data_IF_256694530527
#
_entry.id   IF_256694530527
#
_cell.length_a   1.000
_cell.length_b   1.000
_cell.length_c   1.000
_cell.angle_alpha   90.00
_cell.angle_beta   90.00
_cell.angle_gamma   90.00
#
_symmetry.space_group_name_H-M   'P 1'
#
loop_
_entity.id
_entity.type
_entity.pdbx_description
1 polymer ?
#
# COMPACT_ATOMS: atom_id res chain seq x y z
N UNK A 1 -16.43 16.82 -8.71
CA UNK A 1 -17.55 16.49 -7.92
C UNK A 1 -18.77 16.54 -7.84
N UNK A 2 -19.62 15.78 -8.57
CA UNK A 2 -21.27 16.07 -8.58
C UNK A 2 -22.42 15.46 -7.95
N UNK A 3 -22.07 14.71 -6.75
CA UNK A 3 -23.10 14.48 -5.81
C UNK A 3 -23.24 15.29 -4.78
N UNK A 4 -24.25 16.06 -4.56
CA UNK A 4 -24.80 16.79 -3.90
C UNK A 4 -24.83 16.41 -1.99
N UNK A 5 -24.60 15.80 -2.07
CA UNK A 5 -23.67 15.06 -0.73
C UNK A 5 -22.68 15.19 -0.01
N UNK A 6 -21.59 15.19 -1.26
CA UNK A 6 -20.36 15.27 -1.34
C UNK A 6 -19.64 16.75 -0.62
N UNK A 7 -19.12 17.13 0.48
CA UNK A 7 -18.73 18.71 0.64
C UNK A 7 -17.79 19.13 -0.69
N UNK A 8 -16.54 18.47 -1.01
CA UNK A 8 -15.69 18.95 -2.01
C UNK A 8 -15.03 19.96 -1.52
N UNK A 9 -13.86 20.34 -2.31
CA UNK A 9 -13.91 20.44 -3.23
C UNK A 9 -12.64 19.06 -3.77
N UNK A 10 -12.29 17.91 -3.31
CA UNK A 10 -11.58 16.83 -3.34
C UNK A 10 -11.66 15.48 -2.78
N UNK A 11 -11.38 14.95 -3.21
CA UNK A 11 -12.14 13.35 -2.14
C UNK A 11 -10.50 13.22 -1.56
N UNK A 12 -10.96 12.38 -0.90
CA UNK A 12 -9.84 10.75 0.13
C UNK A 12 -9.71 9.54 -0.80
N UNK A 13 -9.27 8.80 -0.43
CA UNK A 13 -8.78 7.46 -0.86
C UNK A 13 -8.10 6.97 0.14
N UNK A 14 -8.92 5.40 0.24
CA UNK A 14 -8.39 4.51 1.55
C UNK A 14 -8.10 3.44 0.00
N UNK A 15 -6.33 2.53 0.24
CA UNK A 15 -6.59 1.84 -0.33
C UNK A 15 -6.15 0.62 0.70
N UNK A 16 -5.37 -0.80 0.68
CA UNK A 16 -4.55 -2.19 0.77
C UNK A 16 -3.91 -2.66 -0.34
N UNK A 17 -2.63 -3.11 0.10
CA UNK A 17 -2.26 -3.84 -0.51
C UNK A 17 -2.10 -3.22 -2.18
N UNK A 18 -2.86 -3.91 -2.85
CA UNK A 18 -2.44 -3.50 -5.15
C UNK A 18 -3.75 -1.99 -4.70
N UNK A 19 -4.48 -2.06 -3.82
CA UNK A 19 -5.44 -0.84 -3.63
C UNK A 19 -4.28 0.25 -3.36
N UNK A 20 -3.69 0.14 -2.24
CA UNK A 20 -2.71 1.38 -1.60
C UNK A 20 -2.09 1.58 -2.89
N UNK A 21 -1.53 1.13 -3.74
CA UNK A 21 -0.74 1.49 -5.09
C UNK A 21 -1.80 2.19 -5.64
N UNK A 22 -3.09 1.37 -5.61
CA UNK A 22 -4.13 2.52 -6.77
C UNK A 22 -3.77 3.67 -6.17
N UNK A 23 -3.94 3.50 -4.99
CA UNK A 23 -4.45 5.19 -4.35
C UNK A 23 -3.49 6.40 -4.33
N UNK A 24 -1.79 5.80 -4.10
CA UNK A 24 -1.31 6.55 -4.70
C UNK A 24 -1.04 7.00 -5.84
N UNK A 25 -1.26 6.37 -7.36
CA UNK A 25 -1.58 6.26 -8.24
C UNK A 25 -2.62 7.71 -8.33
N UNK A 26 -3.74 7.42 -7.79
CA UNK A 26 -4.71 7.78 -8.16
C UNK A 26 -4.69 10.00 -7.03
N UNK A 27 -3.60 9.52 -6.53
CA UNK A 27 -3.31 10.97 -5.50
C UNK A 27 -2.24 11.74 -6.60
N UNK A 28 -1.49 10.73 -7.25
CA UNK A 28 -0.22 11.60 -8.26
C UNK A 28 -0.69 12.22 -9.29
N UNK A 29 -1.74 11.51 -10.19
CA UNK A 29 -2.55 11.62 -11.58
C UNK A 29 -3.63 12.51 -11.47
N UNK A 30 -4.77 12.57 -10.32
CA UNK A 30 -6.36 12.56 -10.34
C UNK A 30 -6.17 14.06 -9.62
N UNK A 31 -6.27 15.09 -9.88
CA UNK A 31 -6.17 16.18 -9.06
C UNK A 31 -7.71 16.38 -8.45
N UNK A 32 -8.46 15.53 -8.40
CA UNK A 32 -9.78 15.73 -7.49
C UNK A 32 -8.99 14.29 -5.86
N UNK A 33 -8.33 14.24 -5.79
CA UNK A 33 -7.55 13.13 -4.98
C UNK A 33 -6.69 13.60 -3.83
N UNK A 34 -7.00 14.35 -2.98
CA UNK A 34 -6.48 15.43 -2.06
C UNK A 34 -5.76 14.73 -0.82
N UNK A 35 -6.63 13.56 -0.54
CA UNK A 35 -6.22 12.43 0.45
C UNK A 35 -5.53 11.16 0.47
N UNK A 36 -5.01 10.31 0.64
CA UNK A 36 -3.90 8.67 0.28
C UNK A 36 -4.09 8.53 1.40
N UNK A 37 -4.82 7.49 1.93
CA UNK A 37 -4.39 6.47 2.84
C UNK A 37 -3.84 5.07 2.02
N UNK A 38 -2.52 4.76 2.69
CA UNK A 38 -1.91 3.46 2.12
C UNK A 38 -1.82 2.63 2.68
N UNK A 39 -2.23 1.70 3.03
CA UNK A 39 -2.37 0.37 3.33
C UNK A 39 -1.26 -0.88 3.24
N UNK A 40 -0.07 -1.13 3.75
CA UNK A 40 0.62 -2.34 3.16
C UNK A 40 0.67 -2.39 1.62
N UNK A 41 1.38 -1.09 1.22
CA UNK A 41 0.59 -0.85 -0.53
C UNK A 41 2.79 -0.49 -0.47
N UNK A 42 2.32 -0.93 -2.07
CA UNK A 42 3.93 -0.84 -3.04
C UNK A 42 4.04 0.75 -3.01
N UNK A 43 4.89 1.31 -3.26
CA UNK A 43 5.72 2.58 -4.02
C UNK A 43 5.49 2.43 -5.99
N UNK A 44 5.61 1.20 -6.17
CA UNK A 44 5.50 0.85 -7.32
C UNK A 44 4.74 0.09 -8.17
N UNK A 45 4.27 0.40 -9.01
CA UNK A 45 3.09 -0.47 -9.88
C UNK A 45 3.30 -2.17 -9.74
N UNK A 46 1.99 -2.25 -9.66
CA UNK A 46 2.68 -4.31 -9.51
C UNK A 46 1.67 -4.71 -10.29
N UNK A 47 1.97 -6.11 -10.88
CA UNK A 47 0.72 -6.92 -10.91
C UNK A 47 0.58 -7.56 -12.72
N UNK A 48 -0.09 -5.67 -13.38
CA UNK A 48 -0.17 -5.07 -14.75
C UNK A 48 0.33 -3.82 -14.81
N UNK A 49 0.23 -3.60 -16.16
CA UNK A 49 0.70 -2.17 -16.38
C UNK A 49 -0.92 -1.29 -16.26
N UNK A 50 -0.35 -0.09 -15.63
CA UNK A 50 -1.41 1.03 -15.09
C UNK A 50 -1.32 1.96 -16.50
N UNK A 51 -2.69 2.20 -16.73
CA UNK A 51 -1.92 3.22 -17.99
C UNK A 51 -3.31 4.59 -17.24
N UNK A 52 -2.71 5.63 -18.11
CA UNK A 52 -3.72 6.81 -17.43
C UNK A 52 -2.94 8.18 -19.36
N UNK A 53 -4.54 7.83 -20.00
CA UNK A 53 -4.51 9.03 -20.97
C UNK A 53 -3.03 8.00 -22.19
N UNK A 54 -2.04 8.96 -22.55
CA UNK A 54 -0.59 8.10 -23.21
C UNK A 54 -0.19 7.73 -22.14
N UNK A 55 0.20 7.48 -21.08
CA UNK A 55 1.05 7.56 -19.79
C UNK A 55 0.73 5.99 -19.70
N UNK A 56 1.93 5.14 -19.47
CA UNK A 56 2.13 3.73 -19.29
C UNK A 56 2.76 3.49 -18.06
N UNK A 57 2.76 3.08 -16.93
CA UNK A 57 3.57 2.53 -15.82
C UNK A 57 3.08 0.76 -16.07
N UNK A 58 4.62 0.72 -16.16
CA UNK A 58 4.87 -1.20 -16.15
C UNK A 58 4.61 -1.38 -15.05
N UNK A 59 3.98 -2.52 -15.12
CA UNK A 59 4.12 -3.61 -13.53
C UNK A 59 5.44 -4.43 -13.15
N UNK A 60 5.76 -3.86 -11.81
CA UNK A 60 6.85 -4.42 -11.43
C UNK A 60 6.76 -6.08 -11.22
N UNK A 61 7.68 -6.89 -12.15
CA UNK A 61 7.51 -8.03 -12.01
C UNK A 61 7.70 -9.01 -10.67
N UNK A 62 6.42 -10.15 -11.21
CA UNK A 62 5.88 -11.10 -10.26
C UNK A 62 6.98 -12.43 -10.21
N UNK A 63 7.79 -12.75 -9.77
CA UNK A 63 8.50 -14.05 -10.01
C UNK A 63 8.21 -15.11 -9.10
N UNK A 64 7.44 -15.98 -9.82
CA UNK A 64 6.84 -17.14 -9.33
C UNK A 64 7.98 -18.24 -9.18
N UNK A 65 9.37 -18.28 -9.28
CA UNK A 65 10.64 -18.79 -9.21
C UNK A 65 11.02 -18.11 -7.96
N UNK A 66 11.06 -17.13 -7.30
CA UNK A 66 11.38 -16.81 -5.86
C UNK A 66 10.06 -17.03 -4.67
N UNK A 67 8.81 -18.25 -4.93
CA UNK A 67 8.10 -18.19 -3.99
C UNK A 67 8.37 -19.40 -3.74
N UNK A 68 7.99 -19.44 -1.95
CA UNK A 68 8.46 -20.92 -1.47
C UNK A 68 6.97 -21.45 -1.17
N UNK A 69 7.17 -22.81 -1.16
CA UNK A 69 5.69 -23.26 -0.54
C UNK A 69 6.01 -24.61 1.31
N UNK A 70 5.30 -24.41 2.08
CA UNK A 70 5.50 -25.26 3.23
C UNK A 70 5.15 -26.18 2.84
N UNK A 71 5.40 -27.07 3.79
CA UNK A 71 4.36 -28.91 3.44
C UNK A 71 3.33 -28.86 4.12
N UNK A 72 2.93 -27.72 4.40
CA UNK A 72 1.14 -27.27 4.81
C UNK A 72 0.45 -26.73 3.13
N UNK A 73 1.68 -26.55 2.10
CA UNK A 73 0.57 -25.79 0.87
C UNK A 73 0.79 -24.49 0.87
N UNK A 74 0.76 -23.72 2.14
CA UNK A 74 1.31 -22.40 2.39
C UNK A 74 2.21 -21.80 1.37
N UNK A 75 2.09 -20.47 0.64
CA UNK A 75 2.80 -19.58 -0.21
C UNK A 75 3.71 -18.65 0.39
N UNK A 76 4.60 -18.44 0.49
CA UNK A 76 5.44 -17.24 1.07
C UNK A 76 5.86 -16.57 -0.31
N UNK A 77 5.54 -15.12 -0.60
CA UNK A 77 5.71 -15.05 -1.67
C UNK A 77 6.61 -13.61 -1.34
N UNK A 78 6.90 -12.66 0.05
CA UNK A 78 7.62 -12.02 0.51
C UNK A 78 8.99 -11.40 -0.77
N UNK A 79 9.20 -12.59 -1.26
CA UNK A 79 10.79 -12.42 -2.38
C UNK A 79 9.97 -12.07 -4.04
N UNK A 80 8.64 -12.52 -3.93
CA UNK A 80 8.49 -12.65 -5.17
C UNK A 80 8.44 -11.53 -6.00
N UNK A 81 8.25 -10.19 -5.62
CA UNK A 81 8.49 -9.04 -6.57
C UNK A 81 9.72 -8.29 -6.67
N UNK A 82 10.37 -8.63 -7.96
CA UNK A 82 11.25 -7.63 -8.27
C UNK A 82 11.87 -6.31 -7.33
N UNK A 83 13.36 -6.56 -7.49
CA UNK A 83 13.14 -5.00 -6.33
C UNK A 83 13.21 -4.29 -6.88
N UNK A 84 12.48 -2.72 -6.40
CA UNK A 84 12.09 -1.80 -7.13
C UNK A 84 13.13 -0.68 -6.91
N UNK A 85 14.36 -0.99 -6.24
CA UNK A 85 15.55 0.02 -6.13
C UNK A 85 16.30 -0.31 -7.48
N UNK A 86 16.32 -1.44 -8.00
CA UNK A 86 16.99 -2.17 -9.01
C UNK A 86 16.85 -0.60 -10.23
N UNK A 87 17.83 -0.07 -11.06
CA UNK A 87 17.43 0.53 -11.83
C UNK A 87 16.41 0.26 -12.97
N UNK A 88 17.03 -1.20 -13.58
CA UNK A 88 16.10 -1.85 -14.39
C UNK A 88 14.69 -1.31 -14.25
N UNK A 89 13.70 -1.42 -13.33
CA UNK A 89 12.43 -1.18 -12.86
C UNK A 89 11.91 -0.45 -12.06
N UNK A 90 13.43 1.18 -12.55
CA UNK A 90 12.47 2.35 -11.97
C UNK A 90 11.26 2.71 -12.72
N UNK A 91 11.22 2.40 -14.00
CA UNK A 91 9.78 2.80 -15.28
C UNK A 91 8.59 2.31 -14.62
N UNK A 92 8.70 1.68 -13.51
CA UNK A 92 7.64 1.02 -12.83
C UNK A 92 7.54 1.70 -11.08
N UNK A 93 8.20 2.55 -11.10
CA UNK A 93 7.66 3.51 -9.54
C UNK A 93 7.14 4.48 -10.02
N UNK A 94 5.52 4.90 -9.19
CA UNK A 94 4.99 5.98 -9.38
C UNK A 94 5.62 7.46 -8.87
N UNK A 95 5.16 8.00 -9.36
CA UNK A 95 6.05 9.17 -9.63
C UNK A 95 5.03 10.54 -8.45
N UNK A 96 5.12 9.63 -7.19
CA UNK A 96 4.36 10.43 -5.93
C UNK A 96 4.96 11.93 -5.35
N UNK A 97 5.86 12.04 -5.88
CA UNK A 97 6.47 13.90 -5.68
C UNK A 97 5.77 14.55 -6.82
N UNK A 98 5.00 13.94 -7.83
CA UNK A 98 3.95 14.87 -8.29
C UNK A 98 2.36 15.42 -8.02
N UNK A 99 2.11 14.84 -6.66
CA UNK A 99 1.09 15.15 -5.80
C UNK A 99 1.46 16.09 -4.91
N UNK A 100 0.71 16.81 -5.15
CA UNK A 100 0.31 18.04 -4.08
C UNK A 100 -0.87 18.00 -2.83
N UNK A 101 -1.76 16.39 -2.63
CA UNK A 101 -2.25 16.12 -1.93
C UNK A 101 -1.29 15.37 -0.53
N UNK A 102 -2.17 14.98 0.72
CA UNK A 102 -1.87 14.20 1.44
C UNK A 102 -1.42 13.14 1.72
N UNK A 103 -0.42 12.56 2.28
CA UNK A 103 -0.15 10.91 2.59
C UNK A 103 -0.38 10.45 3.90
N UNK A 104 -1.13 9.46 4.15
CA UNK A 104 -1.16 8.44 5.09
C UNK A 104 -0.56 7.01 5.10
N UNK A 105 0.70 6.62 4.77
CA UNK A 105 1.47 4.94 5.25
C UNK A 105 1.32 4.55 6.08
N UNK A 106 0.52 3.41 6.23
CA UNK A 106 0.40 2.57 7.24
C UNK A 106 1.34 1.11 6.59
N UNK A 107 1.75 0.54 7.54
CA UNK A 107 2.46 -0.36 7.04
C UNK A 107 2.36 -1.35 8.54
N UNK A 108 2.24 -2.71 8.65
CA UNK A 108 2.69 -4.08 9.16
C UNK A 108 3.86 -4.15 8.83
N UNK A 109 4.91 -4.41 10.21
CA UNK A 109 6.53 -4.54 9.86
C UNK A 109 7.35 -6.39 9.91
N UNK A 110 6.02 -6.82 10.69
CA UNK A 110 5.65 -8.58 9.77
C UNK A 110 4.68 -9.02 8.45
N UNK A 111 4.98 -7.73 7.95
CA UNK A 111 4.03 -8.07 6.64
C UNK A 111 4.87 -9.11 5.65
N UNK A 112 4.25 -10.45 5.11
CA UNK A 112 5.07 -11.73 4.64
C UNK A 112 4.42 -11.83 2.78
N UNK A 113 3.66 -11.00 3.06
CA UNK A 113 3.07 -10.95 0.87
C UNK A 113 4.20 -10.42 0.69
N UNK A 114 4.59 -9.16 0.83
CA UNK A 114 5.71 -8.14 0.40
C UNK A 114 6.19 -7.34 1.88
N UNK A 115 7.22 -6.51 1.11
CA UNK A 115 7.88 -5.28 1.75
C UNK A 115 7.26 -3.96 2.04
N UNK A 116 6.13 -4.16 2.44
CA UNK A 116 5.71 -3.09 2.24
C UNK A 116 6.34 -1.95 3.61
N UNK A 117 7.10 -2.13 4.67
CA UNK A 117 8.18 -1.21 5.69
C UNK A 117 9.13 -0.38 4.21
N UNK A 118 9.90 -1.62 3.52
CA UNK A 118 10.94 -0.89 2.39
C UNK A 118 9.88 0.06 1.66
N UNK A 119 8.78 -0.91 1.17
CA UNK A 119 7.96 0.31 -0.32
C UNK A 119 7.77 1.40 0.74
N UNK A 120 7.43 1.75 1.40
CA UNK A 120 6.93 3.25 2.21
C UNK A 120 8.52 3.51 2.74
N UNK A 121 9.61 3.56 3.09
CA UNK A 121 10.57 4.23 3.24
C UNK A 121 11.03 4.72 1.83
N UNK A 122 10.56 4.02 0.15
CA UNK A 122 11.35 4.51 -0.66
C UNK A 122 10.26 5.53 -1.02
N UNK A 123 9.16 5.23 -0.97
CA UNK A 123 7.94 6.35 -1.06
C UNK A 123 8.60 7.50 0.13
N UNK A 124 8.96 7.67 0.70
CA UNK A 124 9.53 8.53 1.78
C UNK A 124 10.28 8.98 1.51
N UNK A 125 11.80 8.46 1.51
CA UNK A 125 12.47 8.83 0.15
C UNK A 125 12.33 9.76 -0.93
N UNK A 126 11.70 9.52 -1.44
CA UNK A 126 11.33 9.60 -2.93
C UNK A 126 10.55 11.05 -2.59
N UNK A 127 9.80 11.04 -1.47
CA UNK A 127 9.23 12.95 -1.44
C UNK A 127 10.11 13.66 -0.98
N UNK A 128 10.63 13.16 0.00
CA UNK A 128 11.98 14.07 0.49
C UNK A 128 12.81 14.72 0.14
N UNK A 129 13.38 13.62 -0.96
CA UNK A 129 14.03 14.34 -2.51
C UNK A 129 13.88 15.35 -2.98
N UNK A 130 12.31 15.53 -2.84
CA UNK A 130 11.84 16.15 -3.51
C UNK A 130 11.04 17.45 -2.57
N UNK A 131 11.35 17.32 -1.58
CA UNK A 131 10.79 19.39 -0.75
C UNK A 131 9.79 18.57 -0.46
N UNK A 132 9.24 17.28 -0.46
CA UNK A 132 7.67 17.34 0.22
C UNK A 132 7.72 16.77 1.54
N UNK A 133 7.13 16.96 2.35
CA UNK A 133 6.76 16.77 4.01
C UNK A 133 5.14 16.56 4.41
N UNK A 134 4.65 16.34 2.97
CA UNK A 134 2.53 16.13 3.16
C UNK A 134 2.61 14.67 3.48
N UNK A 135 3.51 14.17 3.83
CA UNK A 135 2.92 12.74 4.92
C UNK A 135 3.13 12.46 6.07
N UNK A 136 2.76 11.03 6.43
CA UNK A 136 2.65 10.81 7.67
C UNK A 136 3.21 8.84 7.42
N UNK A 137 3.83 8.61 8.22
CA UNK A 137 3.95 6.95 8.40
C UNK A 137 3.31 6.10 10.34
N UNK A 138 2.30 5.32 9.69
CA UNK A 138 1.99 4.79 11.09
C UNK A 138 2.86 2.95 10.62
N UNK A 139 4.17 2.42 11.54
CA UNK A 139 4.71 1.72 11.52
C UNK A 139 4.04 0.56 12.62
N UNK A 140 3.83 -0.45 12.92
CA UNK A 140 3.16 -1.38 13.43
C UNK A 140 3.97 -2.65 13.46
N UNK A 141 5.11 -2.88 14.59
CA UNK A 141 6.03 -4.43 15.02
C UNK A 141 4.63 -5.42 15.32
N UNK A 142 5.16 -6.04 14.83
CA UNK A 142 4.26 -7.07 14.83
C UNK A 142 2.88 -7.60 14.16
N UNK A 143 3.12 -6.83 13.15
CA UNK A 143 1.26 -7.01 11.86
C UNK A 143 1.80 -7.06 11.08
N UNK A 144 0.88 -7.54 10.48
CA UNK A 144 1.15 -8.07 8.87
C UNK A 144 0.41 -7.33 7.72
N UNK A 145 0.24 -8.17 6.72
CA UNK A 145 -0.44 -7.37 5.79
C UNK A 145 -1.74 -6.82 5.65
N UNK A 146 -2.85 -7.66 6.42
CA UNK A 146 -4.31 -7.16 6.14
C UNK A 146 -4.43 -6.11 7.43
N UNK A 147 -4.37 -5.20 7.78
CA UNK A 147 -4.50 -4.21 8.53
C UNK A 147 -6.17 -3.86 8.36
N UNK A 148 -6.66 -4.39 8.74
CA UNK A 148 -8.69 -4.55 8.37
C UNK A 148 -9.05 -3.54 9.50
N UNK A 149 -9.92 -3.05 9.18
CA UNK A 149 -10.96 -2.61 10.47
C UNK A 149 -11.03 -3.32 12.04
N UNK A 150 -11.06 -2.37 13.01
CA UNK A 150 -10.58 -2.74 14.21
C UNK A 150 -11.74 -4.00 14.51
N UNK A 151 -11.36 -4.84 15.29
CA UNK A 151 -11.96 -6.25 15.44
C UNK A 151 -12.29 -7.29 14.61
N UNK A 152 -11.71 -7.01 13.21
CA UNK A 152 -11.67 -7.86 12.05
C UNK A 152 -10.45 -9.18 13.08
N UNK A 153 -11.17 -10.31 12.36
CA UNK A 153 -10.42 -11.51 13.14
C UNK A 153 -8.96 -11.63 12.41
N UNK A 154 -8.37 -12.15 13.21
CA UNK A 154 -6.41 -11.78 12.87
C UNK A 154 -6.40 -13.37 12.21
N UNK A 155 -5.93 -13.38 10.98
CA UNK A 155 -5.67 -14.38 9.99
C UNK A 155 -4.80 -14.37 9.63
N UNK A 156 -3.63 -15.25 9.78
CA UNK A 156 -2.07 -15.36 9.42
C UNK A 156 -1.99 -15.85 8.25
N UNK A 157 -2.77 -16.45 7.54
CA UNK A 157 -2.91 -17.26 6.35
C UNK A 157 -4.40 -16.78 5.71
N UNK A 158 -4.37 -16.94 4.81
CA UNK A 158 -5.77 -16.64 3.55
C UNK A 158 -5.36 -16.52 1.96
N UNK A 159 -6.18 -17.28 1.28
CA UNK A 159 -6.42 -17.68 -0.21
C UNK A 159 -5.71 -15.92 -0.91
N UNK A 160 -5.26 -15.59 -1.17
CA UNK A 160 -4.80 -14.61 -2.38
C UNK A 160 -5.85 -15.04 -3.37
N UNK A 161 -6.42 -13.45 -3.67
CA UNK A 161 -7.66 -13.39 -4.73
C UNK A 161 -7.35 -13.77 -6.27
N UNK A 162 -5.98 -13.49 -6.28
CA UNK A 162 -5.13 -13.46 -7.56
C UNK A 162 -4.67 -14.53 -8.15
N UNK A 163 -3.46 -15.48 -7.11
CA UNK A 163 -3.01 -16.48 -6.92
C UNK A 163 -3.97 -17.89 -6.78
N UNK A 164 -5.19 -17.43 -6.19
CA UNK A 164 -6.07 -18.68 -5.95
C UNK A 164 -5.62 -19.42 -4.76
N UNK A 165 -4.35 -19.35 -4.11
CA UNK A 165 -3.73 -20.43 -3.25
C UNK A 165 -3.49 -19.86 -1.72
N UNK A 166 -3.40 -20.27 -0.70
CA UNK A 166 -3.04 -20.07 0.69
C UNK A 166 -2.12 -19.02 0.55
N UNK A 167 -1.92 -17.89 0.71
CA UNK A 167 -0.43 -17.25 1.31
C UNK A 167 -0.39 -16.67 2.67
N UNK A 168 1.08 -16.49 3.21
CA UNK A 168 1.35 -15.88 4.68
C UNK A 168 1.03 -14.46 4.87
N UNK A 169 0.67 -14.28 5.06
CA UNK A 169 0.03 -12.44 5.51
C UNK A 169 1.31 -12.24 6.70
N UNK A 170 1.62 -12.72 7.36
CA UNK A 170 2.58 -12.77 8.62
C UNK A 170 1.14 -11.89 9.57
N UNK A 171 2.05 -11.34 10.95
CA UNK A 171 1.68 -10.36 11.72
C UNK A 171 1.29 -11.78 13.43
N UNK A 172 1.19 -11.36 14.38
CA UNK A 172 0.64 -11.44 15.68
C UNK A 172 -0.38 -11.44 16.15
N UNK A 173 -1.12 -12.26 16.59
CA UNK A 173 -2.50 -11.78 17.07
C UNK A 173 -3.13 -10.69 17.58
N UNK A 174 -2.14 -10.46 18.85
CA UNK A 174 -2.28 -8.89 19.70
C UNK A 174 -1.85 -8.04 19.50
N UNK A 175 -0.53 -8.18 18.41
CA UNK A 175 0.41 -7.04 17.63
C UNK A 175 -0.67 -6.82 16.99
N UNK A 176 -0.95 -7.06 15.99
CA UNK A 176 -2.24 -7.07 14.83
C UNK A 176 -3.37 -6.47 14.91
N UNK A 177 -4.11 -7.02 15.98
CA UNK A 177 -5.22 -6.43 16.44
C UNK A 177 -4.83 -4.84 17.43
N UNK A 178 -4.08 -4.96 17.58
CA UNK A 178 -3.81 -3.49 18.05
C UNK A 178 -3.29 -2.63 16.92
N UNK A 179 -2.72 -2.72 16.03
CA UNK A 179 -2.54 -2.51 14.99
C UNK A 179 -3.41 -1.74 14.01
N UNK A 180 -4.34 -2.48 14.01
CA UNK A 180 -6.01 -2.45 13.46
C UNK A 180 -7.02 -1.54 14.03
N UNK A 181 -6.51 -1.36 15.41
CA UNK A 181 -7.93 -0.37 16.40
C UNK A 181 -6.47 1.28 16.29
N UNK A 182 -5.88 1.31 16.10
CA UNK A 182 -4.76 2.40 16.46
C UNK A 182 -4.79 3.29 15.28
N UNK A 183 -4.64 2.11 14.36
CA UNK A 183 -4.77 2.93 12.52
C UNK A 183 -6.09 3.51 12.02
N UNK A 184 -6.71 2.50 12.45
CA UNK A 184 -8.06 3.12 12.45
C UNK A 184 -8.29 4.44 12.98
N UNK A 185 -7.94 4.65 14.54
CA UNK A 185 -8.26 6.37 14.89
C UNK A 185 -7.00 7.01 13.92
N UNK A 186 -6.30 6.58 13.54
CA UNK A 186 -5.58 7.75 12.80
C UNK A 186 -5.46 8.06 11.39
N UNK A 187 -6.08 7.28 11.06
CA UNK A 187 -7.29 6.97 9.68
C UNK A 187 -8.12 8.18 9.62
N UNK A 188 -8.93 8.06 10.58
CA UNK A 188 -10.18 9.28 10.92
C UNK A 188 -9.48 10.08 11.17
N UNK A 189 -8.22 10.80 12.15
CA UNK A 189 -8.32 12.06 12.21
C UNK A 189 -7.51 12.05 11.40
N UNK A 190 -6.50 12.05 10.57
CA UNK A 190 -6.21 12.53 9.03
C UNK A 190 -6.83 12.29 8.09
N UNK A 191 -8.54 11.74 8.12
CA UNK A 191 -9.18 12.62 6.91
C UNK A 191 -10.01 13.54 7.25
N UNK A 192 -10.58 13.65 8.57
CA UNK A 192 -11.14 14.54 8.89
C UNK A 192 -10.28 16.00 9.13
N UNK A 193 -8.94 16.37 9.05
CA UNK A 193 -7.67 16.95 8.89
C UNK A 193 -7.74 17.48 7.50
N UNK A 194 -8.39 16.39 6.48
CA UNK A 194 -7.90 16.96 4.77
C UNK A 194 -8.79 17.12 3.94
N UNK A 195 -9.87 16.65 4.81
CA UNK A 195 -11.37 16.98 4.13
C UNK A 195 -12.48 17.80 4.51
#
# INVERSE_FOLDING_TARGET
LSYLKVKGPGVGVIGTGKGAELALSMITFLPEVVAAVCISGCSSNTVADLHYGEMTLPGLRFDMNKVSVSDTGVFDTFEALDDPTNPANSPCTIPIEKAEGHFLLVVGEDDRMWKSSLYAQLAIGRLRQHGKENFALLSYPGAGHRIDPPSTPFCQVAVDRVLGVPVLGGGESKAHAHAQEHSWGKIQEFLHLHL
#
